data_IF_945088625469
#
_entry.id   IF_945088625469
#
_cell.length_a   1.000
_cell.length_b   1.000
_cell.length_c   1.000
_cell.angle_alpha   90.00
_cell.angle_beta   90.00
_cell.angle_gamma   90.00
#
_symmetry.space_group_name_H-M   'P 1'
#
loop_
_entity.id
_entity.type
_entity.pdbx_description
1 polymer ?
#
# COMPACT_ATOMS: atom_id res chain seq x y z
N UNK A 1 2.40 -10.96 20.37
CA UNK A 1 1.69 -10.19 20.00
C UNK A 1 0.11 -10.83 18.73
N UNK A 2 0.24 -12.35 19.26
CA UNK A 2 -1.14 -12.84 18.87
C UNK A 2 -2.79 -13.30 20.03
N UNK A 3 -2.34 -12.08 20.89
CA UNK A 3 -3.32 -11.94 22.23
C UNK A 3 -4.11 -10.85 21.24
N UNK A 4 -3.58 -9.93 20.94
CA UNK A 4 -4.25 -8.39 20.71
C UNK A 4 -5.44 -8.66 19.84
N UNK A 5 -5.17 -9.30 18.51
CA UNK A 5 -5.88 -9.02 17.41
C UNK A 5 -7.16 -9.96 17.78
N UNK A 6 -7.09 -11.04 18.80
CA UNK A 6 -8.64 -12.02 19.48
C UNK A 6 -9.22 -10.66 20.43
N UNK A 7 -8.95 -9.99 21.01
CA UNK A 7 -9.26 -8.86 21.87
C UNK A 7 -10.20 -8.22 21.02
N UNK A 8 -9.89 -7.50 19.71
CA UNK A 8 -10.33 -6.57 19.21
C UNK A 8 -11.61 -7.08 18.30
N UNK A 9 -11.92 -8.24 18.19
CA UNK A 9 -12.80 -9.22 17.87
C UNK A 9 -13.64 -9.68 18.65
N UNK A 10 -13.72 -9.25 20.20
CA UNK A 10 -14.37 -9.56 21.11
C UNK A 10 -15.04 -8.26 21.43
N UNK A 11 -14.59 -7.16 21.26
CA UNK A 11 -15.32 -5.89 21.65
C UNK A 11 -16.56 -5.00 20.50
N UNK A 12 -16.47 -5.71 19.60
CA UNK A 12 -17.52 -4.81 18.49
C UNK A 12 -19.15 -5.47 18.70
N UNK A 13 -19.18 -6.78 19.12
CA UNK A 13 -20.48 -6.75 19.75
C UNK A 13 -21.72 -6.10 20.57
N UNK A 14 -20.41 -5.58 21.00
CA UNK A 14 -21.32 -4.54 22.70
C UNK A 14 -21.92 -3.47 22.02
N UNK A 15 -21.86 -2.62 20.42
CA UNK A 15 -21.97 -1.46 20.20
C UNK A 15 -23.08 -1.53 19.08
N UNK A 16 -23.37 -2.74 18.10
CA UNK A 16 -24.53 -2.87 17.24
C UNK A 16 -25.23 -3.71 17.43
N UNK A 17 -26.87 -3.27 17.38
CA UNK A 17 -27.62 -4.35 17.42
C UNK A 17 -27.78 -5.19 16.73
N UNK A 18 -28.51 -6.73 17.16
CA UNK A 18 -28.17 -7.69 16.53
C UNK A 18 -28.78 -7.59 14.83
N UNK A 19 -29.72 -6.60 14.91
CA UNK A 19 -30.07 -6.26 13.32
C UNK A 19 -29.12 -5.96 12.00
N UNK A 20 -28.42 -4.77 13.08
CA UNK A 20 -27.21 -4.29 12.33
C UNK A 20 -25.96 -5.15 11.53
N UNK A 21 -26.01 -5.92 12.43
CA UNK A 21 -25.00 -7.06 12.74
C UNK A 21 -25.40 -8.11 11.55
N UNK A 22 -26.49 -8.20 11.69
CA UNK A 22 -26.99 -9.29 10.42
C UNK A 22 -27.21 -8.79 9.19
N UNK A 23 -27.32 -7.11 8.80
CA UNK A 23 -27.42 -6.33 8.03
C UNK A 23 -25.98 -6.22 6.87
N UNK A 24 -25.09 -6.14 8.05
CA UNK A 24 -23.66 -6.37 8.15
C UNK A 24 -23.13 -7.62 7.18
N UNK A 25 -23.39 -8.50 7.86
CA UNK A 25 -23.58 -9.92 7.66
C UNK A 25 -23.68 -10.34 6.12
N UNK A 26 -24.42 -10.24 5.80
CA UNK A 26 -25.39 -10.25 4.48
C UNK A 26 -24.97 -9.33 3.42
N UNK A 27 -24.55 -7.73 4.04
CA UNK A 27 -23.78 -7.18 2.63
C UNK A 27 -22.36 -7.46 2.65
N UNK A 28 -21.90 -7.85 3.53
CA UNK A 28 -20.45 -8.37 3.24
C UNK A 28 -20.54 -9.89 2.17
N UNK A 29 -21.41 -10.26 2.62
CA UNK A 29 -21.58 -11.34 1.76
C UNK A 29 -21.69 -11.64 0.36
N UNK A 30 -22.79 -10.82 0.14
CA UNK A 30 -23.12 -10.05 -0.91
C UNK A 30 -22.40 -9.49 -1.93
N UNK A 31 -21.06 -8.80 -1.58
CA UNK A 31 -20.40 -7.83 -2.10
C UNK A 31 -18.81 -8.85 -2.37
N UNK A 32 -18.59 -9.75 -1.06
CA UNK A 32 -17.94 -10.74 -1.66
C UNK A 32 -17.93 -11.81 -2.65
N UNK A 33 -19.14 -12.37 -2.88
CA UNK A 33 -20.00 -12.94 -4.14
C UNK A 33 -19.78 -11.88 -5.02
N UNK A 34 -20.01 -10.80 -5.23
CA UNK A 34 -19.76 -9.99 -6.64
C UNK A 34 -18.13 -10.13 -6.99
N UNK A 35 -17.23 -9.84 -5.77
CA UNK A 35 -15.52 -9.68 -6.09
C UNK A 35 -15.36 -10.72 -6.86
N UNK A 36 -15.79 -12.04 -6.08
CA UNK A 36 -15.77 -13.85 -6.82
C UNK A 36 -15.67 -13.51 -7.86
N UNK A 37 -16.90 -13.08 -8.59
CA UNK A 37 -17.47 -13.03 -9.81
C UNK A 37 -16.57 -12.39 -10.58
N UNK A 38 -15.99 -11.32 -10.50
CA UNK A 38 -14.90 -10.06 -11.42
C UNK A 38 -14.35 -10.78 -11.31
N UNK A 39 -13.58 -11.54 -9.92
CA UNK A 39 -11.78 -12.17 -10.26
C UNK A 39 -12.38 -13.19 -10.94
N UNK A 40 -13.27 -13.98 -10.81
CA UNK A 40 -12.96 -15.02 -12.11
C UNK A 40 -12.87 -14.69 -13.70
N UNK A 41 -13.82 -13.66 -14.19
CA UNK A 41 -13.78 -13.34 -15.04
C UNK A 41 -12.43 -12.84 -15.68
N UNK A 42 -11.41 -12.18 -14.79
CA UNK A 42 -10.31 -11.92 -14.77
C UNK A 42 -9.77 -12.72 -15.17
N UNK A 43 -9.72 -13.82 -14.65
CA UNK A 43 -8.81 -14.91 -14.43
C UNK A 43 -9.04 -15.74 -16.03
N UNK A 44 -10.16 -15.67 -16.05
CA UNK A 44 -10.95 -16.21 -17.48
C UNK A 44 -10.29 -15.74 -18.65
N UNK A 45 -10.43 -14.74 -18.40
CA UNK A 45 -10.03 -13.22 -19.10
C UNK A 45 -8.47 -13.82 -19.60
N UNK A 46 -7.63 -13.81 -18.58
CA UNK A 46 -6.06 -13.75 -18.33
C UNK A 46 -5.25 -15.37 -19.07
N UNK A 47 -6.54 -16.13 -18.88
CA UNK A 47 -6.17 -17.32 -18.99
C UNK A 47 -4.89 -18.04 -17.88
N UNK A 48 -3.99 -19.36 -18.69
CA UNK A 48 -3.28 -20.26 -17.54
C UNK A 48 -2.18 -19.49 -17.43
N UNK A 49 -1.86 -19.14 -16.31
CA UNK A 49 -0.52 -18.80 -15.89
C UNK A 49 0.42 -19.00 -16.35
N UNK A 50 1.83 -18.56 -18.01
CA UNK A 50 2.48 -18.88 -18.21
C UNK A 50 3.60 -19.08 -17.24
N UNK A 51 4.33 -20.32 -18.04
CA UNK A 51 5.18 -20.76 -16.95
C UNK A 51 6.98 -19.77 -17.22
N UNK A 52 7.17 -18.74 -18.26
CA UNK A 52 8.17 -18.31 -18.97
C UNK A 52 7.95 -16.76 -18.63
N UNK A 53 6.86 -15.93 -19.30
CA UNK A 53 6.80 -14.08 -18.77
C UNK A 53 5.28 -14.00 -18.66
N UNK A 54 4.36 -14.30 -17.34
CA UNK A 54 3.43 -14.02 -16.96
C UNK A 54 3.02 -12.24 -17.43
N UNK A 55 1.70 -12.50 -17.83
CA UNK A 55 1.13 -10.76 -17.70
C UNK A 55 0.09 -10.48 -17.03
N UNK A 56 0.14 -9.76 -16.14
CA UNK A 56 -0.66 -9.02 -15.29
C UNK A 56 -1.40 -7.98 -15.31
N UNK A 57 -2.60 -8.22 -14.79
CA UNK A 57 -3.41 -6.76 -15.44
C UNK A 57 -2.95 -5.80 -14.54
N UNK A 58 -3.14 -4.72 -15.47
CA UNK A 58 -2.46 -3.56 -15.14
C UNK A 58 -3.84 -2.17 -15.26
N UNK A 59 -4.38 -2.38 -16.26
CA UNK A 59 -5.43 -1.50 -16.41
C UNK A 59 -6.81 -1.81 -16.56
N UNK A 60 -7.83 -1.46 -16.18
CA UNK A 60 -9.34 -2.01 -16.97
C UNK A 60 -9.54 -0.95 -18.30
N UNK A 61 -9.81 -1.77 -19.48
CA UNK A 61 -10.93 -0.40 -20.33
C UNK A 61 -11.79 -0.45 -20.70
N UNK A 62 -12.75 -0.04 -20.86
CA UNK A 62 -14.15 0.28 -21.05
C UNK A 62 -15.16 -0.85 -21.65
N UNK A 63 -14.13 -1.13 -22.33
CA UNK A 63 -14.68 -3.36 -23.11
C UNK A 63 -14.98 -4.38 -22.22
N UNK A 64 -14.44 -4.16 -20.81
CA UNK A 64 -14.34 -4.93 -19.63
C UNK A 64 -13.12 -5.70 -19.94
N UNK A 65 -12.14 -5.58 -20.98
CA UNK A 65 -11.22 -6.67 -20.62
C UNK A 65 -9.74 -5.67 -20.01
N UNK A 66 -8.66 -6.22 -19.58
CA UNK A 66 -7.80 -6.24 -19.09
C UNK A 66 -6.39 -5.61 -20.15
N UNK A 67 -5.88 -4.24 -19.93
CA UNK A 67 -4.62 -4.02 -20.37
C UNK A 67 -3.82 -5.12 -19.55
N UNK A 68 -2.74 -5.71 -19.87
CA UNK A 68 -1.71 -6.19 -19.27
C UNK A 68 -0.56 -6.10 -19.21
N UNK A 69 0.28 -5.91 -18.20
CA UNK A 69 1.71 -5.48 -18.17
C UNK A 69 2.60 -6.88 -18.32
N UNK A 70 3.96 -6.54 -18.17
CA UNK A 70 5.12 -7.58 -17.82
C UNK A 70 5.49 -7.30 -16.19
N UNK A 71 5.71 -8.23 -15.08
CA UNK A 71 6.50 -7.73 -14.30
C UNK A 71 7.97 -6.80 -14.25
N UNK A 72 8.75 -7.06 -15.58
CA UNK A 72 9.87 -6.15 -15.82
C UNK A 72 9.43 -5.00 -16.61
N UNK A 73 8.25 -4.45 -16.84
CA UNK A 73 7.89 -3.20 -17.86
C UNK A 73 8.54 -2.05 -16.53
N UNK A 74 9.21 -1.39 -17.17
CA UNK A 74 9.73 -0.21 -16.09
C UNK A 74 8.60 0.61 -16.09
N UNK A 75 7.32 0.83 -16.67
CA UNK A 75 6.43 1.78 -16.29
C UNK A 75 5.35 1.77 -15.69
N UNK A 76 5.30 0.16 -15.80
CA UNK A 76 4.01 -0.44 -15.20
C UNK A 76 3.99 -2.06 -14.07
N UNK A 77 5.00 -2.39 -14.23
CA UNK A 77 5.63 -3.73 -14.14
C UNK A 77 5.12 -3.83 -12.58
N UNK A 78 5.34 -2.35 -12.01
CA UNK A 78 5.11 -2.54 -10.37
C UNK A 78 3.46 -3.03 -9.77
N UNK A 79 2.30 -2.58 -10.67
CA UNK A 79 1.28 -3.10 -10.61
C UNK A 79 1.55 -4.80 -10.17
N UNK A 80 2.25 -5.20 -11.00
CA UNK A 80 2.12 -6.46 -11.08
C UNK A 80 2.02 -7.88 -9.65
N UNK A 81 2.16 -7.23 -8.57
CA UNK A 81 1.72 -7.78 -7.35
C UNK A 81 0.81 -8.27 -6.78
N UNK A 82 -0.10 -6.67 -7.24
CA UNK A 82 -1.64 -6.42 -6.45
C UNK A 82 -2.28 -7.82 -7.10
N UNK A 83 -2.52 -8.12 -8.26
CA UNK A 83 -3.67 -9.26 -8.91
C UNK A 83 -3.12 -10.55 -8.04
N UNK A 84 -2.10 -11.23 -7.62
CA UNK A 84 -2.14 -12.06 -7.11
C UNK A 84 -2.08 -12.05 -5.52
N UNK A 85 -1.84 -10.57 -5.10
CA UNK A 85 -2.12 -9.93 -3.62
C UNK A 85 -4.11 -10.19 -3.15
N UNK A 86 -4.66 -9.41 -4.31
CA UNK A 86 -5.86 -10.14 -4.50
C UNK A 86 -6.50 -11.07 -3.86
N UNK A 87 -6.30 -12.08 -5.42
CA UNK A 87 -6.55 -13.71 -4.62
C UNK A 87 -5.94 -14.42 -3.45
N UNK A 88 -4.71 -13.62 -2.62
CA UNK A 88 -4.75 -14.66 -1.41
C UNK A 88 -5.60 -13.42 -0.65
N UNK A 89 -5.82 -12.38 -0.47
CA UNK A 89 -7.30 -11.87 0.45
C UNK A 89 -8.68 -12.77 -0.30
N UNK A 90 -8.83 -12.75 -1.06
CA UNK A 90 -9.85 -13.86 -1.54
C UNK A 90 -9.74 -15.36 -1.04
N UNK A 91 -8.63 -16.14 -0.48
CA UNK A 91 -7.88 -16.89 -0.01
C UNK A 91 -8.43 -16.80 1.27
N UNK A 92 -7.98 -15.55 1.99
CA UNK A 92 -8.15 -14.99 3.47
C UNK A 92 -9.58 -14.99 3.49
N UNK A 93 -10.66 -14.58 2.81
CA UNK A 93 -11.57 -14.06 3.57
C UNK A 93 -12.82 -15.50 2.98
N UNK A 94 -12.89 -15.97 1.87
CA UNK A 94 -13.53 -17.53 1.74
C UNK A 94 -13.20 -19.12 2.42
N UNK A 95 -11.75 -19.07 2.52
CA UNK A 95 -10.90 -19.89 2.53
C UNK A 95 -11.30 -21.03 1.63
N UNK A 96 -11.21 -21.05 0.10
CA UNK A 96 -11.55 -21.61 -0.61
C UNK A 96 -9.89 -22.28 -1.27
N UNK A 97 -9.48 -23.21 -1.62
CA UNK A 97 -8.64 -23.92 -1.98
C UNK A 97 -8.21 -23.27 -3.23
N UNK A 98 -9.34 -23.32 -4.29
CA UNK A 98 -9.10 -22.84 -5.04
C UNK A 98 -8.30 -21.51 -5.44
N UNK A 99 -8.85 -20.40 -4.47
CA UNK A 99 -8.33 -19.27 -4.94
C UNK A 99 -6.97 -19.25 -4.04
N UNK A 100 -6.46 -20.38 -3.42
CA UNK A 100 -5.21 -20.07 -2.78
C UNK A 100 -4.11 -20.94 -3.98
N UNK A 101 -5.15 -22.05 -4.52
CA UNK A 101 -3.88 -22.65 -5.84
C UNK A 101 -3.26 -21.42 -7.06
N UNK A 102 -4.84 -20.61 -7.11
CA UNK A 102 -4.51 -19.29 -8.11
C UNK A 102 -3.62 -18.65 -7.60
N UNK A 103 -3.57 -17.87 -6.37
CA UNK A 103 -2.66 -16.90 -5.98
C UNK A 103 -1.17 -17.37 -5.73
N UNK A 104 -1.13 -18.83 -5.19
CA UNK A 104 0.09 -19.62 -5.64
C UNK A 104 0.83 -19.64 -6.87
N UNK A 105 -0.31 -19.98 -8.17
CA UNK A 105 0.23 -19.85 -9.09
C UNK A 105 0.58 -18.04 -9.97
N UNK A 106 0.08 -17.23 -9.67
CA UNK A 106 0.31 -16.16 -9.90
C UNK A 106 1.23 -15.51 -9.57
N UNK A 107 1.56 -15.99 -8.04
CA UNK A 107 2.77 -15.41 -6.89
C UNK A 107 4.04 -15.62 -7.25
N UNK A 108 4.07 -17.14 -7.75
CA UNK A 108 5.54 -18.00 -8.44
C UNK A 108 5.97 -17.11 -8.78
N UNK A 109 5.78 -17.32 -10.33
CA UNK A 109 6.62 -16.24 -11.33
C UNK A 109 7.36 -14.70 -11.03
N UNK A 110 6.59 -14.48 -9.75
CA UNK A 110 7.30 -12.52 -9.64
C UNK A 110 8.44 -12.92 -8.44
N UNK A 111 8.97 -14.03 -8.12
CA UNK A 111 10.38 -14.48 -7.27
C UNK A 111 11.59 -13.34 -8.08
N UNK A 112 12.04 -14.01 -8.99
CA UNK A 112 12.57 -13.23 -9.59
C UNK A 112 12.92 -11.69 -9.17
N UNK A 113 11.69 -11.04 -9.51
CA UNK A 113 11.45 -9.23 -9.13
C UNK A 113 12.40 -9.18 -7.64
N UNK A 114 12.65 -9.81 -6.98
CA UNK A 114 12.66 -9.66 -5.90
C UNK A 114 14.23 -9.12 -5.80
N UNK A 115 15.41 -9.18 -6.27
CA UNK A 115 16.35 -8.62 -6.75
C UNK A 115 16.69 -7.73 -8.09
N UNK A 116 15.40 -7.44 -8.91
CA UNK A 116 15.23 -6.48 -10.02
C UNK A 116 15.73 -5.11 -9.34
N UNK A 117 17.20 -4.92 -9.08
CA UNK A 117 17.09 -3.33 -9.09
C UNK A 117 17.74 -2.30 -9.99
N UNK A 118 18.17 -2.85 -11.70
CA UNK A 118 17.69 -2.42 -12.41
C UNK A 118 16.38 -2.10 -13.15
N UNK A 119 15.53 -1.38 -12.35
CA UNK A 119 14.15 -0.66 -12.56
C UNK A 119 14.40 1.03 -13.18
N UNK A 120 13.37 1.54 -13.67
CA UNK A 120 13.19 3.11 -13.70
C UNK A 120 12.65 3.31 -12.30
N UNK A 121 12.19 2.78 -11.67
CA UNK A 121 11.67 2.85 -10.21
C UNK A 121 12.21 1.49 -8.78
N UNK A 122 13.75 1.11 -8.47
CA UNK A 122 13.88 -0.10 -7.92
C UNK A 122 13.32 -0.29 -6.78
N UNK A 123 12.79 0.73 -6.00
CA UNK A 123 11.78 0.67 -4.25
C UNK A 123 10.28 -0.60 -5.17
N UNK A 124 9.79 -0.14 -6.19
CA UNK A 124 8.54 -1.23 -6.83
C UNK A 124 9.04 -2.30 -6.45
N UNK A 125 10.30 -3.28 -6.02
CA UNK A 125 10.01 -4.32 -5.21
C UNK A 125 9.34 -4.36 -4.12
N UNK A 126 9.31 -3.53 -3.19
CA UNK A 126 8.33 -3.36 -2.20
C UNK A 126 6.80 -3.70 -2.63
N UNK A 127 6.45 -3.07 -3.43
CA UNK A 127 4.74 -3.22 -4.28
C UNK A 127 4.68 -4.71 -4.86
N UNK A 128 5.95 -4.57 -5.49
CA UNK A 128 5.40 -6.25 -5.91
C UNK A 128 5.62 -8.07 -5.34
N UNK A 129 6.52 -8.09 -4.19
CA UNK A 129 6.90 -8.96 -2.73
C UNK A 129 6.16 -8.41 -2.22
N UNK A 130 6.30 -7.35 -1.52
CA UNK A 130 5.15 -7.32 -0.41
C UNK A 130 3.63 -7.40 -0.11
N UNK A 131 2.94 -7.05 -1.86
CA UNK A 131 1.15 -7.43 -1.68
C UNK A 131 1.32 -8.86 -2.27
N UNK A 132 2.22 -9.56 -3.22
CA UNK A 132 1.93 -10.99 -3.25
C UNK A 132 2.71 -11.99 -2.04
N UNK A 133 3.86 -12.12 -1.91
CA UNK A 133 4.76 -12.93 -1.26
C UNK A 133 4.48 -12.73 0.18
N UNK A 134 4.20 -11.45 0.51
CA UNK A 134 4.11 -11.11 1.77
C UNK A 134 2.47 -11.68 2.52
N UNK A 135 1.48 -11.32 1.63
CA UNK A 135 0.48 -11.94 2.02
C UNK A 135 0.44 -13.89 1.70
N UNK A 136 1.37 -14.21 0.75
CA UNK A 136 1.59 -16.05 0.89
C UNK A 136 2.21 -16.24 2.16
N UNK A 137 3.24 -15.46 2.47
CA UNK A 137 3.86 -16.03 3.99
C UNK A 137 2.78 -15.65 5.43
N UNK A 138 1.91 -14.76 5.14
CA UNK A 138 1.35 -14.48 6.50
C UNK A 138 0.15 -15.74 6.17
N UNK A 139 -0.27 -15.94 4.89
CA UNK A 139 -1.03 -17.19 5.24
C UNK A 139 -0.44 -18.25 5.32
N UNK A 140 0.04 -18.56 4.73
CA UNK A 140 0.56 -19.76 4.53
C UNK A 140 1.82 -20.29 5.95
N UNK A 141 2.45 -19.37 6.24
CA UNK A 141 3.55 -19.99 7.02
C UNK A 141 5.26 -20.61 6.20
N UNK A 142 4.88 -20.50 4.61
CA UNK A 142 5.84 -20.78 3.91
C UNK A 142 6.95 -20.15 3.96
N UNK A 143 8.03 -21.15 4.43
CA UNK A 143 9.21 -20.57 4.78
C UNK A 143 10.02 -20.14 3.10
N UNK A 144 9.77 -20.66 1.84
CA UNK A 144 10.16 -20.21 0.85
C UNK A 144 9.68 -18.69 0.46
N UNK A 145 8.19 -18.41 0.52
CA UNK A 145 8.13 -16.86 0.38
C UNK A 145 9.01 -16.17 1.68
N UNK A 146 9.01 -16.72 2.65
CA UNK A 146 9.76 -15.66 3.39
C UNK A 146 11.44 -15.16 2.87
N UNK A 147 11.64 -16.25 2.52
CA UNK A 147 13.17 -16.18 1.46
C UNK A 147 13.02 -14.81 0.40
N UNK A 148 12.03 -15.14 0.03
CA UNK A 148 11.42 -14.23 -1.53
C UNK A 148 11.49 -12.49 -0.67
N UNK A 149 10.82 -12.61 0.25
CA UNK A 149 10.32 -11.45 1.10
C UNK A 149 11.75 -10.84 1.43
N UNK A 150 12.84 -11.49 2.06
CA UNK A 150 13.94 -11.60 2.84
C UNK A 150 15.52 -10.75 1.59
N UNK A 151 15.05 -11.45 0.47
CA UNK A 151 15.54 -11.48 -1.04
C UNK A 151 15.51 -9.57 -0.95
N UNK A 152 14.01 -9.23 -1.42
CA UNK A 152 13.52 -7.87 -1.52
C UNK A 152 14.04 -7.24 -0.64
N UNK A 153 14.14 -7.35 0.74
CA UNK A 153 14.74 -6.44 1.69
C UNK A 153 16.53 -6.40 1.45
N UNK A 154 17.01 -7.47 1.29
CA UNK A 154 18.39 -7.15 0.87
C UNK A 154 18.64 -6.25 -0.21
N UNK A 155 17.46 -6.20 -1.14
CA UNK A 155 17.85 -5.30 -2.59
C UNK A 155 17.58 -3.76 -2.25
N UNK A 156 16.12 -3.74 -1.17
CA UNK A 156 16.40 -2.31 -0.75
C UNK A 156 16.93 -1.47 -0.16
N UNK A 157 17.55 -2.44 0.78
CA UNK A 157 18.57 -2.23 2.04
C UNK A 157 19.78 -2.13 1.20
N UNK A 158 20.27 -2.33 -0.07
CA UNK A 158 21.35 -2.08 -1.28
C UNK A 158 21.26 -0.20 -1.51
N UNK A 159 20.27 0.08 -1.78
CA UNK A 159 19.68 1.34 -2.71
C UNK A 159 19.96 2.46 -1.38
N UNK A 160 20.12 2.11 0.12
CA UNK A 160 20.49 3.03 1.04
C UNK A 160 21.64 3.80 1.02
N UNK A 161 21.63 4.99 0.80
CA UNK A 161 22.04 6.33 0.83
C UNK A 161 22.46 7.06 2.31
N UNK A 162 23.54 6.54 2.97
CA UNK A 162 23.85 7.03 4.76
C UNK A 162 23.78 8.98 4.39
N UNK A 163 24.32 9.52 3.14
CA UNK A 163 24.39 10.91 3.20
C UNK A 163 23.19 11.15 3.36
N UNK A 164 21.96 10.66 1.70
CA UNK A 164 20.91 11.20 2.10
C UNK A 164 19.85 10.94 3.49
N UNK A 165 20.29 9.63 3.85
CA UNK A 165 19.23 8.99 4.94
C UNK A 165 18.44 8.64 4.08
N UNK A 166 18.54 7.74 3.04
CA UNK A 166 17.35 7.23 2.14
C UNK A 166 17.89 5.98 1.37
N UNK A 167 15.88 5.27 1.32
CA UNK A 167 16.43 4.46 -0.11
C UNK A 167 16.10 5.06 -1.08
N UNK A 168 16.66 4.87 -2.21
CA UNK A 168 16.51 5.09 -3.44
C UNK A 168 15.71 4.73 -4.44
N UNK A 169 14.84 6.04 -4.60
CA UNK A 169 14.11 5.75 -5.92
C UNK A 169 13.72 5.44 -7.34
N UNK A 170 13.81 6.69 -7.99
CA UNK A 170 13.65 7.01 -9.26
C UNK A 170 14.91 6.87 -9.88
N UNK A 171 15.35 6.33 -11.17
CA UNK A 171 16.87 6.36 -11.68
C UNK A 171 16.94 6.85 -13.34
N UNK A 172 15.57 7.20 -13.54
CA UNK A 172 15.65 7.92 -15.10
C UNK A 172 16.01 9.71 -14.90
N UNK A 173 16.26 10.18 -16.06
CA UNK A 173 16.51 11.69 -16.38
C UNK A 173 15.26 12.19 -15.76
N UNK A 174 15.48 13.30 -14.80
CA UNK A 174 16.86 14.28 -14.64
C UNK A 174 17.09 13.14 -13.04
N UNK A 175 16.66 12.55 -12.55
CA UNK A 175 16.57 11.77 -11.22
C UNK A 175 17.75 10.85 -11.35
N UNK A 176 18.94 10.84 -12.70
CA UNK A 176 19.78 10.14 -12.84
C UNK A 176 21.33 10.67 -11.49
N UNK A 177 22.21 9.75 -10.99
CA UNK A 177 23.85 10.47 -10.42
C UNK A 177 23.80 12.04 -11.29
N UNK A 178 25.01 12.95 -10.47
CA UNK A 178 24.39 13.41 -9.02
C UNK A 178 22.97 13.16 -8.16
N UNK A 179 21.95 13.40 -8.82
CA UNK A 179 20.48 12.87 -8.06
C UNK A 179 20.33 12.27 -7.38
N UNK A 180 19.53 11.98 -6.84
CA UNK A 180 18.87 10.92 -5.38
C UNK A 180 17.65 11.58 -5.47
N UNK A 181 16.87 10.69 -5.82
CA UNK A 181 15.24 11.04 -5.75
C UNK A 181 14.93 10.10 -4.75
N UNK A 182 13.74 10.56 -3.43
CA UNK A 182 12.85 10.06 -2.75
C UNK A 182 11.29 10.28 -2.86
N UNK A 183 10.73 9.61 -3.10
CA UNK A 183 8.96 9.47 -3.37
C UNK A 183 8.52 9.35 -2.41
N UNK A 184 7.14 9.49 -2.11
CA UNK A 184 6.24 9.35 -1.27
C UNK A 184 5.88 7.86 -1.13
N UNK A 185 5.76 7.55 -2.43
CA UNK A 185 5.29 6.04 -2.49
C UNK A 185 6.30 5.05 -2.13
N UNK A 186 7.79 5.38 -1.29
CA UNK A 186 8.74 4.81 -0.87
C UNK A 186 8.03 4.23 0.55
N UNK A 187 7.52 5.09 1.39
CA UNK A 187 6.71 4.71 2.59
C UNK A 187 5.78 3.52 2.20
N UNK A 188 5.27 3.25 1.26
CA UNK A 188 4.51 1.88 1.37
C UNK A 188 5.25 0.88 1.25
N UNK A 189 6.34 1.52 0.23
CA UNK A 189 7.49 0.08 -0.90
C UNK A 189 8.40 -0.39 0.27
N UNK A 190 8.97 0.22 1.74
CA UNK A 190 9.61 -0.34 2.55
C UNK A 190 9.18 -1.40 3.57
N UNK A 191 8.22 -2.39 2.93
CA UNK A 191 7.93 -3.38 4.05
C UNK A 191 8.68 -4.19 4.08
N UNK A 192 8.93 -4.96 2.83
CA UNK A 192 9.71 -6.14 2.98
C UNK A 192 11.10 -5.64 3.81
N UNK A 193 11.05 -4.38 3.50
CA UNK A 193 13.13 -3.83 4.59
C UNK A 193 12.39 -4.05 6.06
N UNK A 194 11.61 -3.39 6.53
CA UNK A 194 11.28 -3.34 7.48
C UNK A 194 10.97 -4.92 8.32
N UNK A 195 10.01 -5.29 7.74
CA UNK A 195 9.58 -7.03 7.78
C UNK A 195 10.99 -8.12 8.49
N UNK A 196 11.76 -7.62 7.12
CA UNK A 196 12.66 -8.01 7.08
C UNK A 196 13.60 -7.86 8.48
N UNK A 197 14.06 -7.01 9.01
CA UNK A 197 14.76 -6.79 10.37
C UNK A 197 14.63 -7.77 11.26
N UNK A 198 13.25 -8.23 11.36
CA UNK A 198 13.07 -9.06 12.81
C UNK A 198 12.74 -10.27 11.91
N UNK A 199 12.80 -10.50 10.63
CA UNK A 199 12.21 -11.95 10.04
C UNK A 199 13.75 -12.68 9.33
N UNK A 200 14.71 -12.18 10.32
CA UNK A 200 16.19 -13.18 9.37
C UNK A 200 16.68 -12.49 8.09
N UNK A 201 16.63 -11.10 8.38
CA UNK A 201 17.66 -9.94 7.59
C UNK A 201 18.42 -9.13 8.56
N UNK A 202 18.63 -8.59 8.20
CA UNK A 202 19.50 -7.49 9.09
C UNK A 202 19.01 -6.83 9.53
N UNK A 203 19.63 -6.68 11.33
CA UNK A 203 18.70 -6.06 12.41
C UNK A 203 18.79 -4.46 11.73
N UNK A 204 19.91 -3.81 11.22
CA UNK A 204 20.21 -2.69 10.73
C UNK A 204 19.08 -2.12 9.46
N UNK A 205 18.54 -3.08 8.54
CA UNK A 205 17.58 -2.50 8.15
C UNK A 205 16.52 -1.75 8.74
N UNK A 206 16.24 -2.27 9.98
CA UNK A 206 14.57 -1.12 11.02
C UNK A 206 15.73 0.26 10.92
N UNK A 207 17.42 0.20 10.88
CA UNK A 207 17.55 1.43 11.13
C UNK A 207 17.51 2.78 9.59
N UNK A 208 17.84 1.61 8.77
CA UNK A 208 17.54 2.28 7.32
C UNK A 208 16.12 2.68 6.78
N UNK A 209 15.04 1.74 7.26
CA UNK A 209 13.69 2.11 7.26
C UNK A 209 13.03 3.73 8.37
N UNK A 210 13.42 3.58 9.40
CA UNK A 210 13.35 4.60 10.00
C UNK A 210 14.21 5.95 9.86
N UNK A 211 15.43 5.88 9.26
CA UNK A 211 15.71 6.85 8.57
C UNK A 211 15.45 7.57 7.76
N UNK A 212 14.79 6.83 6.72
CA UNK A 212 13.95 7.04 5.46
C UNK A 212 13.21 7.43 5.78
N UNK A 213 11.89 7.01 6.41
CA UNK A 213 10.88 7.90 6.79
C UNK A 213 10.85 9.22 7.92
N UNK A 214 12.01 9.57 8.81
CA UNK A 214 12.44 10.75 8.75
C UNK A 214 12.61 11.66 7.98
N UNK A 215 13.44 10.90 6.99
CA UNK A 215 14.20 11.73 5.47
C UNK A 215 12.77 12.04 4.56
N UNK A 216 11.40 11.36 4.70
CA UNK A 216 10.45 12.11 4.11
C UNK A 216 9.32 12.59 5.03
N UNK A 217 9.37 12.98 6.31
CA UNK A 217 8.69 13.56 7.34
C UNK A 217 9.41 15.04 6.78
N UNK A 218 10.34 15.07 7.29
CA UNK A 218 11.07 16.33 6.82
C UNK A 218 11.23 16.91 5.42
N UNK A 219 10.69 16.24 4.38
CA UNK A 219 11.31 16.88 3.08
C UNK A 219 10.31 16.50 2.10
N UNK A 220 9.08 15.84 2.32
CA UNK A 220 8.41 15.32 2.04
C UNK A 220 6.88 15.40 2.48
N UNK A 221 6.54 15.60 3.72
CA UNK A 221 5.11 16.02 4.48
C UNK A 221 5.37 17.64 4.75
N UNK A 222 4.14 18.34 4.46
CA UNK A 222 4.20 19.50 4.56
C UNK A 222 3.85 19.87 6.24
N UNK A 223 3.95 21.24 6.64
CA UNK A 223 3.38 21.61 7.73
C UNK A 223 1.80 21.17 8.63
N UNK A 224 1.09 21.73 7.09
CA UNK A 224 -0.27 21.14 7.31
C UNK A 224 -0.75 19.76 6.74
N UNK A 225 -0.02 19.06 6.70
CA UNK A 225 -0.08 17.24 6.85
C UNK A 225 -0.31 16.83 4.67
N UNK A 226 -0.30 18.07 4.23
CA UNK A 226 -0.03 17.66 2.69
C UNK A 226 1.41 16.96 2.17
N UNK A 227 1.56 16.58 1.21
CA UNK A 227 2.66 15.92 0.47
C UNK A 227 3.21 16.51 -0.60
N UNK A 228 4.37 16.71 -0.58
CA UNK A 228 4.62 16.53 -2.48
C UNK A 228 5.37 15.23 -2.61
N UNK A 229 5.38 14.92 -3.71
CA UNK A 229 5.40 13.41 -4.57
C UNK A 229 6.70 13.33 -4.68
N UNK A 230 7.96 13.95 -4.93
CA UNK A 230 9.37 13.59 -4.92
C UNK A 230 9.86 14.79 -4.12
N UNK A 231 11.15 14.65 -4.12
CA UNK A 231 12.45 15.07 -3.15
C UNK A 231 13.75 14.68 -3.87
N UNK A 232 14.34 15.70 -4.07
CA UNK A 232 15.66 15.37 -5.06
C UNK A 232 17.04 16.25 -3.74
N UNK A 233 17.37 15.26 -4.21
CA UNK A 233 18.98 15.27 -3.15
C UNK A 233 20.01 14.67 -3.76
N UNK A 234 21.47 15.93 -3.48
CA UNK A 234 22.48 15.50 -4.04
C UNK A 234 22.98 14.47 -3.08
N UNK A 235 23.26 13.21 -4.02
CA UNK A 235 23.56 11.87 -3.23
C UNK A 235 25.08 12.35 -2.70
N UNK A 236 25.93 13.42 -2.95
CA UNK A 236 27.26 13.06 -2.24
C UNK A 236 27.14 13.98 -0.78
N UNK A 237 26.82 15.22 -0.63
CA UNK A 237 25.79 15.80 0.01
C UNK A 237 25.72 15.77 1.12
N UNK A 238 24.19 15.00 0.71
CA UNK A 238 22.78 14.94 1.30
C UNK A 238 21.91 16.44 0.97
N UNK A 239 22.15 17.38 0.45
CA UNK A 239 21.72 18.55 0.27
C UNK A 239 20.17 18.43 -0.43
N UNK A 240 19.47 18.93 -0.11
CA UNK A 240 17.81 18.90 -0.92
C UNK A 240 18.25 19.92 -1.99
N UNK A 241 17.66 19.94 -3.29
CA UNK A 241 17.89 20.34 -4.10
C UNK A 241 16.47 21.05 -4.88
N UNK A 242 15.56 19.56 -4.91
CA UNK A 242 13.78 20.19 -5.30
C UNK A 242 12.80 19.67 -4.83
N UNK A 243 11.91 19.62 -4.52
CA UNK A 243 10.64 19.20 -4.26
C UNK A 243 9.26 19.78 -5.33
N UNK A 244 9.33 18.33 -5.79
CA UNK A 244 7.81 18.97 -6.61
C UNK A 244 6.92 17.70 -6.88
N UNK A 245 5.81 17.31 -8.10
CA UNK A 245 5.55 16.12 -8.64
C UNK A 245 5.82 15.60 -9.86
N UNK A 246 5.63 14.76 -10.30
CA UNK A 246 5.84 13.89 -11.36
C UNK A 246 4.12 13.82 -11.93
N UNK A 247 3.50 13.05 -10.89
CA UNK A 247 2.05 12.43 -11.37
C UNK A 247 0.94 13.57 -10.82
N UNK A 248 1.42 14.76 -10.39
CA UNK A 248 0.64 15.57 -9.67
C UNK A 248 0.77 17.00 -10.25
N UNK A 249 -0.71 18.09 -10.45
CA UNK A 249 -0.98 18.96 -11.05
C UNK A 249 0.22 20.16 -11.37
N UNK A 250 1.06 20.39 -10.31
CA UNK A 250 2.04 21.10 -9.71
C UNK A 250 2.39 20.56 -8.87
N UNK A 251 4.37 21.21 -9.32
CA UNK A 251 5.24 21.14 -7.83
C UNK A 251 5.11 21.36 -6.40
N UNK A 252 4.19 22.47 -5.96
CA UNK A 252 3.22 22.64 -5.09
C UNK A 252 1.94 21.63 -5.19
N UNK A 253 1.08 21.35 -5.74
CA UNK A 253 0.06 20.43 -5.54
C UNK A 253 0.07 19.07 -4.23
N UNK A 254 -1.09 18.49 -4.23
CA UNK A 254 -0.92 17.42 -3.08
C UNK A 254 -1.96 16.48 -4.01
N UNK A 255 -0.53 15.97 -4.89
CA UNK A 255 -1.28 14.62 -5.86
C UNK A 255 -1.78 13.37 -4.79
N UNK A 256 -3.43 12.99 -5.14
CA UNK A 256 -3.64 12.21 -4.10
C UNK A 256 -3.28 11.15 -3.81
N UNK A 257 -3.42 10.51 -4.44
CA UNK A 257 -2.82 8.85 -4.59
C UNK A 257 -0.97 8.78 -3.95
N UNK A 258 -0.43 9.86 -3.98
CA UNK A 258 0.64 10.63 -3.46
C UNK A 258 0.68 10.14 -1.48
N UNK A 259 -0.37 11.04 -1.32
CA UNK A 259 -1.49 11.50 -0.16
C UNK A 259 -1.83 10.24 0.26
N UNK A 260 -2.29 9.61 -0.31
CA UNK A 260 -2.67 8.18 0.59
C UNK A 260 -1.37 7.24 0.55
N UNK A 261 -0.46 6.57 -0.38
CA UNK A 261 0.75 6.52 0.15
C UNK A 261 1.24 6.78 1.43
N UNK A 262 1.36 8.02 1.93
CA UNK A 262 1.38 7.97 2.75
C UNK A 262 0.97 7.90 4.43
N UNK A 263 0.04 8.15 4.19
CA UNK A 263 -0.88 7.23 4.91
C UNK A 263 -0.71 6.30 5.34
N UNK A 264 -0.95 5.00 4.47
CA UNK A 264 -0.64 3.78 4.64
C UNK A 264 0.82 3.62 5.15
N UNK A 265 1.80 4.19 4.47
CA UNK A 265 2.97 3.98 4.57
C UNK A 265 3.67 4.53 6.49
N UNK A 266 2.86 5.49 6.68
CA UNK A 266 3.52 6.08 8.00
C UNK A 266 2.88 5.27 9.15
N UNK A 267 1.39 4.72 8.94
CA UNK A 267 0.77 3.94 9.64
C UNK A 267 1.63 2.42 9.65
N UNK A 268 2.07 1.57 8.69
CA UNK A 268 2.76 0.32 8.58
C UNK A 268 3.99 0.42 9.32
N UNK A 269 5.04 1.99 9.16
CA UNK A 269 5.98 2.46 9.98
C UNK A 269 6.03 2.41 11.60
N UNK A 270 5.11 3.20 11.65
CA UNK A 270 5.08 2.80 13.17
C UNK A 270 4.59 1.79 14.06
N UNK A 271 3.55 0.84 13.11
CA UNK A 271 3.41 -0.26 13.75
C UNK A 271 4.40 -1.86 13.52
N UNK A 272 5.98 -1.64 12.74
CA UNK A 272 7.05 -2.15 12.74
C UNK A 272 7.89 -1.49 13.34
N UNK A 273 8.64 -0.16 13.59
CA UNK A 273 9.23 0.66 14.05
C UNK A 273 8.97 0.94 15.45
N UNK A 274 7.87 1.47 15.92
CA UNK A 274 6.95 1.83 17.37
C UNK A 274 7.90 3.20 17.28
N UNK A 275 8.26 3.93 16.47
CA UNK A 275 8.26 5.46 16.47
C UNK A 275 7.31 6.42 17.14
N UNK A 276 6.53 7.02 17.49
CA UNK A 276 5.78 7.67 17.81
C UNK A 276 5.42 9.21 16.85
N UNK A 277 7.00 9.64 16.14
CA UNK A 277 6.49 10.32 15.16
C UNK A 277 5.76 10.12 14.13
N UNK A 278 6.15 8.80 13.60
CA UNK A 278 5.55 8.28 12.81
C UNK A 278 4.06 7.87 12.64
N UNK A 279 3.39 7.57 14.01
CA UNK A 279 2.18 7.75 14.21
C UNK A 279 1.47 9.29 14.31
N UNK A 280 2.18 10.00 14.52
CA UNK A 280 1.95 11.62 14.34
C UNK A 280 1.48 12.01 12.90
N UNK A 281 3.10 11.47 12.26
CA UNK A 281 2.81 12.33 11.08
C UNK A 281 1.39 11.36 10.01
N UNK A 282 0.82 10.04 10.54
CA UNK A 282 0.16 9.24 9.74
C UNK A 282 -1.35 9.96 10.26
N UNK A 283 -1.21 10.25 11.50
CA UNK A 283 -2.28 11.25 11.54
C UNK A 283 -2.75 12.67 11.05
N UNK A 284 -1.72 13.41 10.89
CA UNK A 284 -1.60 14.43 10.17
C UNK A 284 -2.21 14.69 8.41
N UNK A 285 -1.67 13.23 7.90
CA UNK A 285 -1.68 13.24 6.95
C UNK A 285 -3.25 12.78 6.66
N UNK A 286 -3.68 12.11 7.51
CA UNK A 286 -5.45 11.05 7.31
C UNK A 286 -5.80 12.56 7.16
N UNK A 287 -5.45 13.37 8.78
CA UNK A 287 -7.12 14.56 8.68
C UNK A 287 -6.84 15.55 7.35
N UNK A 288 -5.15 15.61 7.01
CA UNK A 288 -5.51 16.40 5.61
C UNK A 288 -6.44 16.04 4.51
N UNK A 289 -6.44 14.30 4.23
CA UNK A 289 -6.99 13.67 3.31
C UNK A 289 -8.42 13.76 3.01
N UNK A 290 -8.89 13.67 4.30
CA UNK A 290 -9.98 13.47 4.66
C UNK A 290 -10.85 14.50 5.26
N UNK A 291 -10.15 15.91 5.49
CA UNK A 291 -10.40 17.25 5.50
C UNK A 291 -10.55 17.50 4.14
N UNK A 292 -10.22 17.53 3.09
CA UNK A 292 -10.75 17.97 1.62
C UNK A 292 -11.56 17.01 0.89
N UNK A 293 -11.54 15.68 1.72
CA UNK A 293 -12.77 15.05 1.09
C UNK A 293 -14.39 15.44 1.66
N UNK A 294 -14.26 16.47 2.84
CA UNK A 294 -15.04 16.75 3.88
C UNK A 294 -15.74 17.91 3.22
N UNK A 295 -14.54 19.08 2.74
CA UNK A 295 -14.84 20.12 2.27
C UNK A 295 -15.28 20.29 0.54
N UNK A 296 -14.98 19.24 -0.09
CA UNK A 296 -15.51 18.93 -1.16
C UNK A 296 -16.56 18.22 -0.93
N UNK A 297 -17.42 18.36 -0.18
CA UNK A 297 -18.62 17.17 -0.33
C UNK A 297 -18.66 16.02 -0.82
N UNK A 298 -17.44 15.05 -0.87
CA UNK A 298 -17.06 14.11 -1.94
C UNK A 298 -16.37 12.97 -0.83
N UNK A 299 -16.50 11.69 -1.31
CA UNK A 299 -15.83 10.58 -0.68
C UNK A 299 -14.73 10.19 -1.32
N UNK A 300 -14.67 10.27 -3.10
CA UNK A 300 -13.75 9.82 -3.49
C UNK A 300 -12.99 10.93 -3.81
N UNK A 301 -11.55 10.50 -3.74
CA UNK A 301 -11.02 12.11 -3.90
C UNK A 301 -10.44 12.27 -5.64
N UNK A 302 -10.43 13.74 -6.09
CA UNK A 302 -9.88 13.82 -7.44
C UNK A 302 -8.83 13.13 -7.33
N UNK A 303 -7.64 13.32 -8.67
CA UNK A 303 -6.37 12.97 -8.99
C UNK A 303 -5.67 14.13 -8.12
N UNK A 304 -5.60 14.97 -8.01
CA UNK A 304 -5.20 16.15 -7.28
C UNK A 304 -6.04 17.26 -6.74
N UNK A 305 -5.65 17.24 -5.29
CA UNK A 305 -6.45 18.14 -4.65
C UNK A 305 -6.09 19.66 -5.09
N UNK A 306 -4.94 20.21 -5.50
CA UNK A 306 -4.83 21.21 -5.78
C UNK A 306 -5.78 21.70 -7.84
N UNK A 307 -5.87 20.97 -8.10
CA UNK A 307 -5.91 20.97 -9.99
C UNK A 307 -7.04 21.68 -9.93
N UNK A 308 -7.32 23.06 -10.76
CA UNK A 308 -8.41 23.63 -10.86
C UNK A 308 -9.62 22.84 -11.24
N UNK A 309 -10.74 23.20 -11.58
CA UNK A 309 -11.75 22.69 -12.26
C UNK A 309 -12.30 21.35 -12.07
N UNK A 310 -12.75 20.84 -13.02
CA UNK A 310 -13.51 19.31 -12.24
C UNK A 310 -12.20 18.27 -12.86
N UNK A 311 -12.40 17.65 -11.98
CA UNK A 311 -10.96 16.40 -12.07
C UNK A 311 -11.37 14.99 -12.04
N UNK A 312 -10.33 14.32 -12.79
CA UNK A 312 -10.87 12.90 -13.07
C UNK A 312 -11.03 12.48 -11.21
N UNK A 313 -12.12 11.26 -10.76
CA UNK A 313 -11.44 10.82 -9.28
C UNK A 313 -10.09 9.73 -9.41
N UNK A 314 -9.97 9.77 -8.73
CA UNK A 314 -8.78 8.46 -8.07
C UNK A 314 -9.29 7.85 -7.75
N UNK A 315 -10.09 6.69 -7.73
CA UNK A 315 -10.66 5.17 -6.90
C UNK A 315 -9.43 4.40 -6.17
N UNK A 316 -8.42 4.54 -7.05
CA UNK A 316 -6.94 3.69 -6.27
C UNK A 316 -6.58 4.71 -4.77
N UNK A 317 -6.50 5.65 -4.90
CA UNK A 317 -6.22 7.05 -3.54
C UNK A 317 -7.30 6.70 -2.90
N UNK A 318 -8.36 6.59 -3.22
CA UNK A 318 -9.87 6.41 -2.19
C UNK A 318 -9.54 4.72 -1.43
N UNK A 319 -9.19 4.06 -2.12
CA UNK A 319 -9.24 2.47 -1.65
C UNK A 319 -7.89 2.44 -0.50
N UNK A 320 -6.57 2.87 -1.12
CA UNK A 320 -5.08 3.20 -0.47
C UNK A 320 -5.42 3.67 0.99
N UNK A 321 -6.36 4.61 0.98
CA UNK A 321 -6.60 5.77 2.42
C UNK A 321 -7.52 5.42 2.79
N UNK A 322 -8.19 4.67 2.76
CA UNK A 322 -9.37 3.17 3.27
C UNK A 322 -8.80 2.58 4.04
N UNK A 323 -7.84 1.79 3.55
CA UNK A 323 -7.07 0.57 4.47
C UNK A 323 -6.03 1.38 5.18
N UNK A 324 -5.51 2.87 4.26
CA UNK A 324 -4.54 3.08 5.59
C UNK A 324 -5.23 3.34 6.64
N UNK A 325 -6.59 4.42 7.07
CA UNK A 325 -7.83 4.59 7.94
C UNK A 325 -7.97 3.25 8.82
N UNK A 326 -8.60 2.32 8.22
CA UNK A 326 -8.57 0.82 8.93
C UNK A 326 -7.08 0.46 9.60
N UNK A 327 -6.04 0.43 9.01
CA UNK A 327 -4.99 0.11 9.73
C UNK A 327 -4.64 1.34 10.86
N UNK A 328 -4.47 2.83 10.86
CA UNK A 328 -4.69 3.84 11.58
C UNK A 328 -5.50 3.66 12.69
N UNK A 329 -7.02 2.98 12.63
CA UNK A 329 -8.03 2.42 13.73
C UNK A 329 -7.31 2.09 14.62
N UNK A 330 -6.12 0.57 14.14
CA UNK A 330 -6.13 -0.54 14.97
C UNK A 330 -4.90 -0.20 16.03
N UNK A 331 -4.17 0.98 16.04
CA UNK A 331 -3.16 1.75 17.11
C UNK A 331 -3.83 3.29 16.90
N UNK A 332 -4.95 3.81 17.45
CA UNK A 332 -5.37 4.73 17.60
C UNK A 332 -5.65 4.52 19.35
N UNK A 333 -4.76 5.36 19.61
CA UNK A 333 -5.22 5.90 21.23
C UNK A 333 -6.60 6.11 22.34
N UNK A 334 -7.51 6.16 21.64
CA UNK A 334 -8.72 6.12 22.22
C UNK A 334 -9.68 5.77 21.45
N UNK A 335 -10.63 5.56 22.03
CA UNK A 335 -12.18 4.49 21.21
C UNK A 335 -12.67 5.68 20.36
N UNK A 336 -12.63 6.91 20.79
CA UNK A 336 -13.42 7.87 19.71
C UNK A 336 -12.43 8.14 18.28
N UNK A 337 -11.26 8.12 18.48
CA UNK A 337 -10.31 7.91 17.48
C UNK A 337 -10.72 6.85 16.72
N UNK A 338 -10.82 5.40 17.17
CA UNK A 338 -10.77 4.50 16.45
C UNK A 338 -12.11 4.45 15.69
N UNK A 339 -13.07 5.08 16.03
CA UNK A 339 -14.49 5.18 15.57
C UNK A 339 -14.50 5.84 14.37
N UNK A 340 -13.74 6.95 14.62
CA UNK A 340 -13.85 7.87 13.39
C UNK A 340 -13.00 7.82 12.06
N UNK A 341 -11.86 6.84 12.34
CA UNK A 341 -11.00 6.47 11.32
C UNK A 341 -11.72 5.37 10.62
N UNK A 342 -12.59 4.34 11.48
CA UNK A 342 -13.07 3.70 10.49
C UNK A 342 -14.69 3.94 9.97
N UNK A 343 -15.58 5.31 10.59
CA UNK A 343 -16.23 6.15 9.77
C UNK A 343 -16.13 6.53 8.63
N UNK A 344 -14.54 7.01 8.47
CA UNK A 344 -14.00 7.61 7.43
C UNK A 344 -13.85 6.72 6.25
N UNK A 345 -13.18 5.46 6.40
CA UNK A 345 -12.88 4.31 5.70
C UNK A 345 -14.12 4.09 5.20
N UNK A 346 -15.43 3.74 5.73
CA UNK A 346 -16.71 3.00 5.28
C UNK A 346 -17.49 4.55 4.17
N UNK A 347 -17.35 5.63 4.88
CA UNK A 347 -17.59 7.00 3.98
C UNK A 347 -17.22 6.82 2.40
N UNK A 348 -15.57 6.48 2.29
CA UNK A 348 -14.47 6.17 1.06
C UNK A 348 -15.12 5.52 0.41
N UNK A 349 -15.31 4.12 1.21
CA UNK A 349 -15.69 3.25 -0.04
C UNK A 349 -17.38 2.77 -0.09
N UNK A 350 -17.82 3.63 0.49
CA UNK A 350 -19.24 3.35 0.36
C UNK A 350 -19.88 2.47 0.92
N UNK A 351 -20.97 2.51 1.87
CA UNK A 351 -21.68 1.49 2.96
C UNK A 351 -21.50 -0.07 2.29
N UNK A 352 -22.15 -0.24 1.07
CA UNK A 352 -21.50 -1.39 1.11
C UNK A 352 -20.59 -2.49 0.08
N UNK A 353 -19.19 -1.52 -0.10
CA UNK A 353 -17.83 -2.04 -0.30
C UNK A 353 -17.16 -2.28 0.64
N UNK A 354 -17.14 -0.83 1.60
CA UNK A 354 -16.15 -1.15 2.82
C UNK A 354 -16.47 -1.62 3.79
N UNK A 355 -17.24 -2.48 3.89
CA UNK A 355 -17.56 -3.57 4.75
C UNK A 355 -16.52 -4.79 4.66
N UNK A 356 -16.79 -5.18 3.16
CA UNK A 356 -16.12 -6.23 2.96
C UNK A 356 -14.58 -5.90 3.03
N UNK A 357 -14.07 -4.48 2.38
CA UNK A 357 -12.50 -4.01 2.29
C UNK A 357 -12.05 -4.38 3.86
N UNK A 358 -12.78 -3.56 4.81
CA UNK A 358 -12.09 -3.36 6.19
C UNK A 358 -12.62 -4.64 6.60
N UNK A 359 -13.40 -5.82 6.30
CA UNK A 359 -12.98 -7.25 7.35
C UNK A 359 -11.84 -8.16 6.88
N UNK A 360 -11.88 -7.27 5.35
CA UNK A 360 -10.38 -8.18 4.68
C UNK A 360 -9.45 -7.76 4.98
N UNK A 361 -9.07 -6.59 5.58
CA UNK A 361 -7.94 -5.89 5.81
C UNK A 361 -7.65 -5.98 7.54
N UNK A 362 -9.06 -5.71 8.00
CA UNK A 362 -8.96 -6.46 9.64
C UNK A 362 -8.21 -7.61 9.81
N UNK A 363 -8.79 -8.80 9.09
CA UNK A 363 -8.14 -9.89 9.22
C UNK A 363 -6.83 -9.82 8.44
N UNK A 364 -6.15 -9.27 7.37
CA UNK A 364 -5.11 -8.74 7.08
C UNK A 364 -4.25 -8.02 7.60
N UNK A 365 -4.15 -7.57 9.05
CA UNK A 365 -3.23 -7.10 9.54
C UNK A 365 -3.20 -7.81 10.58
N UNK A 366 -1.97 -8.29 11.49
CA UNK A 366 -1.08 -7.46 11.59
C UNK A 366 0.35 -8.95 11.10
N UNK A 367 1.24 -8.51 10.24
CA UNK A 367 2.60 -8.74 10.61
C UNK A 367 3.42 -7.36 11.10
#
# INVERSE_FOLDING_TARGET
MQRLALIALASIPCLMSEADASTLQDTIATDLSFIEQLVTKTLDSLGSVPAANPLYPYAGGDSGTWTTTSPSDGAHGWTSGFFPGELWLLYQATRSTAWRDAAQAWTTPLASQASSVDRIDPTDIGFIIGTSFGNAYRLTGDTAYKNVINAAGKSLAGLYNPTVGAVRSWTFSPYVPPNFAVIIDSMMTLGPLQWGASNGGMSTWAGYAATHAQTVITNLVRPNGSTFEVAVFDRTTGALKSQGTFAGYSDSSTWARGQAWALYGFVQAYQTLDNPAFLTTAEDVANYFVGQLVADHTWIPPWDFDAPGTQPVDTSAAAIAADGLVMLSTVAGTSALETMYLDDAENILGRSAATILITLIRKASPC
#
